data_IF_717353127831
#
_entry.id   IF_717353127831
#
_cell.length_a   1.000
_cell.length_b   1.000
_cell.length_c   1.000
_cell.angle_alpha   90.00
_cell.angle_beta   90.00
_cell.angle_gamma   90.00
#
_symmetry.space_group_name_H-M   'P 1'
#
loop_
_entity.id
_entity.type
_entity.pdbx_description
1 polymer ?
#
# COMPACT_ATOMS: atom_id res chain seq x y z
N UNK A 1 -17.88 -38.68 -6.93
CA UNK A 1 -18.80 -37.75 -6.37
C UNK A 1 -18.20 -36.75 -6.33
N UNK A 2 -19.36 -35.88 -6.38
CA UNK A 2 -19.13 -34.29 -6.52
C UNK A 2 -19.43 -33.57 -5.38
N UNK A 3 -18.76 -33.36 -4.09
CA UNK A 3 -18.83 -32.56 -2.85
C UNK A 3 -19.93 -31.42 -3.21
N UNK A 4 -20.68 -31.59 -2.50
CA UNK A 4 -21.79 -30.06 -2.66
C UNK A 4 -20.92 -29.16 -2.65
N UNK A 5 -21.57 -27.98 -3.44
CA UNK A 5 -20.42 -27.00 -2.62
C UNK A 5 -20.69 -26.09 -1.82
N UNK A 6 -19.50 -25.74 -0.86
CA UNK A 6 -19.84 -25.81 0.87
C UNK A 6 -20.15 -23.76 -0.14
N UNK A 7 -21.23 -23.60 0.20
CA UNK A 7 -21.74 -21.99 0.89
C UNK A 7 -21.22 -21.07 0.95
N UNK A 8 -20.10 -21.88 2.05
CA UNK A 8 -19.48 -20.80 2.61
C UNK A 8 -17.96 -20.33 2.58
N UNK A 9 -18.24 -19.88 0.84
CA UNK A 9 -16.96 -19.23 0.22
C UNK A 9 -16.73 -17.53 0.09
N UNK A 10 -15.68 -17.94 1.64
CA UNK A 10 -15.18 -16.64 1.77
C UNK A 10 -14.67 -15.92 0.69
N UNK A 11 -13.90 -16.58 -0.02
CA UNK A 11 -12.18 -16.10 -0.91
C UNK A 11 -12.96 -14.72 -1.42
N UNK A 12 -14.74 -14.33 -1.95
CA UNK A 12 -14.54 -13.90 -2.47
C UNK A 12 -14.75 -11.90 -1.22
N UNK A 13 -15.26 -12.09 -0.17
CA UNK A 13 -14.96 -11.47 0.94
C UNK A 13 -13.45 -11.15 1.71
N UNK A 14 -12.39 -12.11 1.38
CA UNK A 14 -11.44 -12.15 1.65
C UNK A 14 -10.49 -11.35 0.71
N UNK A 15 -10.92 -11.41 -1.27
CA UNK A 15 -10.40 -10.63 -1.68
C UNK A 15 -11.00 -8.94 -1.52
N UNK A 16 -12.16 -8.78 -1.48
CA UNK A 16 -12.67 -7.55 -0.84
C UNK A 16 -12.10 -6.86 0.30
N UNK A 17 -11.48 -7.48 1.39
CA UNK A 17 -11.55 -6.70 2.37
C UNK A 17 -9.56 -6.61 1.88
N UNK A 18 -8.75 -7.33 1.11
CA UNK A 18 -7.90 -7.32 0.41
C UNK A 18 -7.52 -6.34 0.08
N UNK A 19 -8.49 -5.71 -1.19
CA UNK A 19 -8.77 -4.62 -2.13
C UNK A 19 -9.05 -3.82 -1.77
N UNK A 20 -9.68 -3.47 -0.81
CA UNK A 20 -9.61 -2.40 0.44
C UNK A 20 -8.72 -1.26 1.29
N UNK A 21 -8.02 -2.45 1.65
CA UNK A 21 -6.59 -2.56 2.07
C UNK A 21 -5.45 -1.21 1.00
N UNK A 22 -5.82 -2.08 -0.60
CA UNK A 22 -4.60 -1.11 -1.07
C UNK A 22 -5.26 -0.57 -1.76
N UNK A 23 -6.31 -0.20 -1.62
CA UNK A 23 -7.04 1.55 -2.18
C UNK A 23 -7.55 2.22 -1.52
N UNK A 24 -7.95 2.50 0.26
CA UNK A 24 -8.26 3.48 1.04
C UNK A 24 -7.35 4.13 1.94
N UNK A 25 -5.82 3.37 2.03
CA UNK A 25 -4.95 3.28 3.03
C UNK A 25 -4.53 2.19 3.49
N UNK A 26 -3.56 2.11 2.88
CA UNK A 26 -2.53 0.48 3.24
C UNK A 26 -2.91 0.14 5.11
N UNK A 27 -3.45 1.21 5.83
CA UNK A 27 -3.59 0.89 7.37
C UNK A 27 -4.97 1.37 7.83
N UNK A 28 -5.92 0.66 8.34
CA UNK A 28 -7.26 0.95 8.99
C UNK A 28 -7.50 0.40 9.96
N UNK A 29 -8.41 0.96 10.47
CA UNK A 29 -8.77 0.38 11.78
C UNK A 29 -9.90 -0.32 11.71
N UNK A 30 -10.65 -1.29 12.11
CA UNK A 30 -11.37 -2.34 12.16
C UNK A 30 -12.70 -1.97 11.92
N UNK A 31 -13.09 -0.70 12.07
CA UNK A 31 -14.51 -0.34 12.13
C UNK A 31 -14.61 0.10 10.32
N UNK A 32 -13.80 1.46 10.37
CA UNK A 32 -13.56 2.04 9.13
C UNK A 32 -14.05 0.77 7.96
N UNK A 33 -12.86 -0.21 8.08
CA UNK A 33 -12.54 -1.76 7.17
C UNK A 33 -13.69 -2.35 7.21
N UNK A 34 -14.58 -2.53 8.01
CA UNK A 34 -16.00 -3.08 8.38
C UNK A 34 -16.85 -1.93 7.24
N UNK A 35 -17.20 -0.54 7.86
CA UNK A 35 -18.18 0.54 6.76
C UNK A 35 -17.47 0.31 5.50
N UNK A 36 -15.99 0.06 4.72
CA UNK A 36 -15.44 0.04 3.67
C UNK A 36 -16.33 -1.57 2.70
N UNK A 37 -16.56 -1.79 3.69
CA UNK A 37 -16.17 -3.77 3.45
C UNK A 37 -17.96 -4.07 2.84
N UNK A 38 -18.48 -3.58 3.97
CA UNK A 38 -20.51 -3.35 3.60
C UNK A 38 -20.59 -2.45 2.55
N UNK A 39 -19.86 -1.06 2.21
CA UNK A 39 -20.01 -0.29 1.15
C UNK A 39 -19.93 -0.68 -0.64
N UNK A 40 -18.63 -2.10 -0.20
CA UNK A 40 -18.25 -2.93 -1.68
C UNK A 40 -19.08 -4.38 -1.70
N UNK A 41 -20.11 -3.83 -1.10
CA UNK A 41 -21.15 -5.09 -1.16
C UNK A 41 -20.82 -6.47 -0.29
N UNK A 42 -19.79 -6.03 1.03
CA UNK A 42 -19.98 -7.49 1.23
C UNK A 42 -20.97 -7.84 2.35
N UNK A 43 -21.47 -9.18 2.94
CA UNK A 43 -21.91 -9.35 3.86
C UNK A 43 -21.45 -9.31 5.23
N UNK A 44 -22.48 -9.41 6.34
CA UNK A 44 -21.70 -8.72 7.89
C UNK A 44 -21.12 -9.80 8.34
N UNK A 45 -22.01 -11.03 8.11
CA UNK A 45 -21.93 -12.55 8.34
C UNK A 45 -20.12 -12.91 8.06
N UNK A 46 -20.08 -12.35 7.01
CA UNK A 46 -19.01 -12.99 6.32
C UNK A 46 -17.19 -12.45 6.65
N UNK A 47 -17.21 -11.10 7.76
CA UNK A 47 -16.38 -9.84 7.55
C UNK A 47 -15.59 -10.65 8.74
N UNK A 48 -16.08 -10.78 10.43
CA UNK A 48 -15.29 -11.35 10.67
C UNK A 48 -14.16 -13.02 10.52
N UNK A 49 -14.89 -14.04 9.90
CA UNK A 49 -14.55 -15.10 9.65
C UNK A 49 -13.68 -15.12 8.68
N UNK A 50 -13.81 -14.16 7.90
CA UNK A 50 -12.79 -13.60 6.62
C UNK A 50 -11.33 -12.89 7.33
N UNK A 51 -11.78 -11.95 8.05
CA UNK A 51 -10.59 -11.51 8.75
C UNK A 51 -10.15 -12.22 9.47
N UNK A 52 -10.12 -13.35 10.38
CA UNK A 52 -9.40 -14.50 11.33
C UNK A 52 -9.14 -15.04 10.13
N UNK A 53 -9.35 -15.90 9.19
CA UNK A 53 -8.89 -16.52 8.09
C UNK A 53 -7.58 -15.89 7.24
N UNK A 54 -7.60 -14.54 6.92
CA UNK A 54 -6.33 -13.86 6.64
C UNK A 54 -5.59 -13.58 7.16
N UNK A 55 -5.77 -13.18 8.29
CA UNK A 55 -4.47 -13.04 9.56
C UNK A 55 -3.89 -14.94 9.64
N UNK A 56 -4.77 -15.71 10.11
CA UNK A 56 -3.87 -17.06 9.60
C UNK A 56 -3.19 -17.43 8.77
N UNK A 57 -3.72 -17.38 7.26
CA UNK A 57 -3.19 -17.15 6.38
C UNK A 57 -2.03 -16.12 6.14
N UNK A 58 -1.72 -15.14 7.18
CA UNK A 58 -0.53 -14.31 7.08
C UNK A 58 -0.38 -13.15 5.95
N UNK A 59 -1.50 -13.05 5.43
CA UNK A 59 -2.10 -12.12 4.29
C UNK A 59 -2.01 -10.61 5.10
N UNK A 60 -2.50 -10.43 6.10
CA UNK A 60 -2.46 -9.08 7.19
C UNK A 60 -2.00 -9.27 8.49
N UNK A 61 -2.21 -8.18 8.85
CA UNK A 61 -1.18 -8.24 10.42
C UNK A 61 -2.24 -6.89 11.14
N UNK A 62 -2.67 -6.82 12.30
CA UNK A 62 -2.58 -6.03 13.33
C UNK A 62 -1.73 -5.10 13.95
N UNK A 63 -1.61 -3.67 13.84
CA UNK A 63 -0.42 -3.07 14.94
C UNK A 63 -0.92 -2.97 15.93
N UNK A 64 0.09 -1.92 17.19
CA UNK A 64 -0.18 -2.04 18.37
C UNK A 64 -1.33 -1.28 18.46
N UNK A 65 -1.65 -0.34 17.50
CA UNK A 65 -3.01 0.30 17.77
C UNK A 65 -4.29 -0.15 17.59
N UNK A 66 -4.48 -0.92 16.92
CA UNK A 66 -5.42 -2.18 16.78
C UNK A 66 -5.79 -2.02 14.92
N UNK A 67 -5.00 -1.15 13.99
CA UNK A 67 -5.01 -1.21 13.19
C UNK A 67 -4.80 -1.88 12.11
N UNK A 68 -5.16 -2.47 10.94
CA UNK A 68 -5.16 -3.64 10.10
C UNK A 68 -4.83 -3.60 8.77
N UNK A 69 -3.69 -4.20 8.30
CA UNK A 69 -2.71 -3.56 6.86
C UNK A 69 -2.51 -5.02 6.54
N UNK A 70 -2.08 -4.91 5.34
CA UNK A 70 -1.46 -5.65 4.71
C UNK A 70 -0.05 -6.20 5.27
N UNK A 71 0.39 -7.60 4.93
CA UNK A 71 2.05 -8.21 5.70
C UNK A 71 2.90 -7.35 4.80
N UNK A 72 2.33 -7.06 3.49
CA UNK A 72 3.87 -6.69 2.94
C UNK A 72 3.89 -5.11 2.90
N UNK A 73 2.97 -4.64 3.70
CA UNK A 73 2.95 -2.58 3.97
C UNK A 73 3.05 -2.99 5.57
N UNK A 74 2.89 -4.06 6.36
CA UNK A 74 3.63 -3.72 7.60
C UNK A 74 4.80 -4.00 7.47
N UNK A 75 5.63 -5.05 6.14
CA UNK A 75 7.06 -4.86 6.25
C UNK A 75 7.90 -4.24 6.03
N UNK A 76 6.98 -3.10 4.83
CA UNK A 76 7.40 -2.09 3.93
C UNK A 76 7.52 -1.27 5.36
N UNK A 77 6.44 -0.48 6.24
CA UNK A 77 6.46 0.47 7.31
C UNK A 77 7.85 -0.32 8.51
N UNK A 78 8.01 -1.04 9.12
CA UNK A 78 9.16 -1.93 9.42
C UNK A 78 10.33 -1.42 9.13
N UNK A 79 10.56 -1.28 8.00
CA UNK A 79 11.91 -1.65 7.23
C UNK A 79 12.42 -0.02 7.03
N UNK A 80 11.05 1.00 6.69
CA UNK A 80 11.19 2.71 6.82
C UNK A 80 11.53 2.74 8.31
N UNK A 81 11.10 2.94 9.24
CA UNK A 81 11.29 2.60 10.70
C UNK A 81 13.06 1.87 11.09
N UNK A 82 13.07 1.28 10.48
CA UNK A 82 14.18 0.53 11.25
C UNK A 82 15.50 0.55 11.57
N UNK A 83 15.59 2.95 11.26
CA UNK A 83 16.66 3.19 11.72
C UNK A 83 16.48 3.50 13.00
N UNK A 84 15.10 2.77 14.24
CA UNK A 84 15.33 3.64 15.27
C UNK A 84 14.86 2.23 16.33
N UNK A 85 14.42 1.09 15.39
CA UNK A 85 14.14 -0.61 16.42
C UNK A 85 14.31 -1.58 16.16
N UNK A 86 16.15 -2.25 16.85
CA UNK A 86 16.09 -3.42 17.30
C UNK A 86 14.71 -4.13 18.13
N UNK A 87 13.45 -4.42 17.30
CA UNK A 87 13.14 -4.80 18.03
C UNK A 87 12.35 -6.70 17.49
N UNK A 88 13.31 -7.57 17.95
CA UNK A 88 13.06 -9.16 17.36
C UNK A 88 11.85 -9.56 18.14
N UNK A 89 11.01 -9.82 17.11
CA UNK A 89 10.15 -10.62 17.15
C UNK A 89 9.58 -12.23 16.77
N UNK A 90 10.89 -13.00 17.30
CA UNK A 90 11.08 -14.67 17.15
C UNK A 90 9.73 -14.90 17.24
N UNK A 91 8.88 -15.99 16.49
CA UNK A 91 7.96 -16.72 16.97
C UNK A 91 7.72 -17.02 18.59
N UNK A 92 6.60 -16.70 19.30
CA UNK A 92 6.39 -17.68 20.44
C UNK A 92 6.32 -19.05 20.35
N UNK A 93 7.11 -19.76 20.50
CA UNK A 93 6.77 -21.06 21.20
C UNK A 93 7.44 -21.31 22.63
N UNK A 94 6.96 -22.17 22.81
CA UNK A 94 6.92 -22.43 24.02
C UNK A 94 8.71 -23.49 24.63
N UNK A 95 8.69 -23.23 26.09
CA UNK A 95 9.68 -24.25 26.62
C UNK A 95 10.93 -24.48 26.17
N UNK A 96 12.53 -23.99 26.73
CA UNK A 96 13.39 -24.37 26.90
C UNK A 96 14.65 -23.51 27.82
N UNK A 97 14.74 -23.91 29.00
CA UNK A 97 16.00 -23.57 29.71
C UNK A 97 17.11 -23.81 29.54
N UNK A 98 18.34 -23.00 30.02
CA UNK A 98 19.73 -22.69 30.04
C UNK A 98 20.40 -23.56 28.48
N UNK A 99 21.50 -22.39 28.53
CA UNK A 99 22.83 -22.27 28.40
C UNK A 99 23.65 -20.66 27.75
N UNK A 100 23.94 -20.56 28.61
CA UNK A 100 25.24 -19.47 28.00
C UNK A 100 26.40 -19.88 27.50
N UNK A 101 27.20 -19.85 26.47
CA UNK A 101 28.02 -20.16 25.90
C UNK A 101 28.59 -19.05 25.08
N UNK A 102 29.48 -18.37 25.80
CA UNK A 102 30.65 -17.15 25.01
C UNK A 102 31.17 -17.72 23.94
N UNK A 103 30.71 -16.96 22.73
CA UNK A 103 30.67 -16.91 21.08
C UNK A 103 32.29 -16.50 21.10
N UNK A 104 33.35 -17.03 20.96
CA UNK A 104 35.04 -16.51 20.34
C UNK A 104 35.22 -15.31 19.08
N UNK A 105 35.34 -14.29 19.01
CA UNK A 105 35.78 -13.69 17.87
C UNK A 105 36.63 -14.34 17.07
N UNK A 106 36.64 -15.10 15.72
CA UNK A 106 37.33 -15.73 14.92
C UNK A 106 36.85 -14.76 13.52
N UNK A 107 37.16 -13.57 13.11
CA UNK A 107 37.17 -12.88 12.28
C UNK A 107 38.17 -13.48 11.01
N UNK A 108 36.93 -14.55 10.01
CA UNK A 108 37.68 -14.66 9.15
C UNK A 108 37.41 -13.76 7.80
N UNK A 109 38.94 -13.20 7.67
CA UNK A 109 39.05 -12.24 6.61
C UNK A 109 39.59 -13.38 5.38
N UNK A 110 37.83 -13.04 4.46
CA UNK A 110 37.44 -13.79 3.18
C UNK A 110 37.68 -12.71 1.72
N UNK A 111 38.58 -11.99 1.33
CA UNK A 111 39.31 -11.18 0.32
C UNK A 111 38.98 -11.95 -1.47
N UNK A 112 37.19 -11.25 -0.98
CA UNK A 112 36.83 -11.86 -2.45
C UNK A 112 36.33 -10.14 -3.02
N UNK A 113 36.96 -9.47 -3.98
CA UNK A 113 36.35 -8.40 -4.56
C UNK A 113 34.69 -8.54 -5.29
N UNK A 114 33.98 -7.81 -4.10
CA UNK A 114 32.83 -7.27 -4.29
C UNK A 114 32.89 -5.87 -4.10
N UNK A 115 33.97 -5.34 -4.99
CA UNK A 115 33.60 -3.84 -5.66
C UNK A 115 32.87 -3.41 -6.89
N UNK A 116 32.55 -4.42 -7.42
CA UNK A 116 31.66 -4.23 -9.09
C UNK A 116 30.32 -4.47 -8.73
N UNK A 117 29.57 -5.52 -7.33
CA UNK A 117 27.99 -5.34 -7.23
C UNK A 117 28.13 -4.34 -6.45
N UNK A 118 28.89 -3.26 -5.54
CA UNK A 118 28.70 -2.42 -5.02
C UNK A 118 28.53 -1.22 -6.02
N UNK A 119 29.60 -1.17 -7.03
CA UNK A 119 29.52 -0.30 -7.86
C UNK A 119 28.12 0.23 -8.90
N UNK A 120 27.71 -1.26 -9.04
CA UNK A 120 25.75 -1.81 -9.75
C UNK A 120 25.41 -1.33 -8.70
N UNK A 121 24.88 -1.71 -7.57
CA UNK A 121 24.29 -0.94 -6.46
C UNK A 121 24.24 0.87 -6.78
N UNK A 122 25.15 1.09 -6.39
CA UNK A 122 25.40 2.66 -6.56
C UNK A 122 25.08 3.45 -7.68
N UNK A 123 25.28 2.61 -8.91
CA UNK A 123 24.33 3.09 -10.41
C UNK A 123 22.85 2.62 -9.98
N UNK A 124 21.93 2.30 -9.62
CA UNK A 124 20.97 1.56 -9.51
C UNK A 124 20.17 2.82 -8.56
N UNK A 125 20.96 3.20 -7.79
CA UNK A 125 20.60 4.20 -6.67
C UNK A 125 20.43 5.20 -7.36
N UNK A 126 21.73 5.72 -7.49
CA UNK A 126 21.86 7.11 -8.69
C UNK A 126 20.64 7.45 -9.56
N UNK A 127 20.07 6.38 -10.98
CA UNK A 127 18.85 6.03 -11.90
C UNK A 127 17.74 6.16 -10.93
N UNK A 128 17.35 5.55 -9.80
CA UNK A 128 16.27 6.00 -9.18
C UNK A 128 16.15 7.09 -8.58
N UNK A 129 17.10 7.76 -7.75
CA UNK A 129 17.41 9.03 -7.45
C UNK A 129 16.77 10.28 -8.69
N UNK A 130 17.47 9.90 -9.67
CA UNK A 130 17.45 10.46 -10.96
C UNK A 130 15.94 10.77 -11.54
N UNK A 131 15.53 9.30 -11.47
CA UNK A 131 14.17 9.32 -11.84
C UNK A 131 12.81 9.53 -10.98
N UNK A 132 13.22 9.78 -9.65
CA UNK A 132 12.28 10.15 -8.54
C UNK A 132 12.46 12.13 -9.01
N UNK A 133 13.40 12.49 -8.88
CA UNK A 133 13.32 13.64 -9.05
C UNK A 133 13.33 14.43 -10.61
N UNK A 134 12.91 13.58 -11.51
CA UNK A 134 12.24 13.66 -12.74
C UNK A 134 10.73 13.69 -12.51
N UNK A 135 10.16 12.75 -12.10
CA UNK A 135 8.99 12.82 -11.78
C UNK A 135 8.62 13.89 -10.72
N UNK A 136 9.02 14.00 -9.35
CA UNK A 136 8.50 15.34 -8.79
C UNK A 136 8.70 16.49 -9.84
N UNK A 137 9.70 17.23 -10.73
CA UNK A 137 9.76 18.16 -10.73
C UNK A 137 8.66 18.05 -12.42
N UNK A 138 8.49 17.01 -12.93
CA UNK A 138 7.07 16.92 -13.99
C UNK A 138 5.96 16.85 -13.57
N UNK A 139 5.41 16.48 -12.00
CA UNK A 139 4.22 16.31 -12.19
C UNK A 139 3.80 17.56 -11.47
N UNK A 140 4.80 19.16 -11.30
CA UNK A 140 4.28 19.80 -11.12
C UNK A 140 4.35 20.79 -12.21
N UNK A 141 4.87 20.27 -13.31
CA UNK A 141 4.54 21.14 -14.76
C UNK A 141 3.57 20.78 -15.26
N UNK A 142 2.90 19.37 -14.67
CA UNK A 142 1.76 19.12 -15.69
C UNK A 142 0.81 19.96 -15.54
N UNK A 143 0.40 20.32 -13.69
CA UNK A 143 -0.20 20.71 -12.85
C UNK A 143 -0.02 22.39 -13.69
N UNK A 144 1.06 22.95 -14.18
CA UNK A 144 0.58 24.56 -14.68
C UNK A 144 0.41 24.77 -16.04
N UNK A 145 0.51 23.33 -16.99
CA UNK A 145 0.02 23.20 -18.15
C UNK A 145 -1.53 22.91 -18.41
N UNK A 146 -1.68 22.20 -17.19
CA UNK A 146 -3.22 21.69 -17.27
C UNK A 146 -4.26 22.82 -16.74
N UNK A 147 -3.44 23.45 -15.87
CA UNK A 147 -3.94 24.97 -15.51
C UNK A 147 -4.29 25.94 -16.81
N UNK A 148 -3.39 26.16 -17.14
CA UNK A 148 -3.24 26.98 -18.25
C UNK A 148 -4.37 26.83 -19.45
N UNK A 149 -4.38 25.22 -19.48
CA UNK A 149 -5.53 24.75 -20.76
C UNK A 149 -6.92 24.71 -20.18
N UNK A 150 -7.22 24.46 -18.76
CA UNK A 150 -8.12 24.75 -18.15
C UNK A 150 -8.24 26.34 -18.32
N UNK A 151 -7.52 27.13 -18.24
CA UNK A 151 -7.97 28.78 -18.18
C UNK A 151 -8.23 29.24 -19.38
N UNK A 152 -7.65 28.48 -20.58
CA UNK A 152 -8.21 29.02 -21.76
C UNK A 152 -9.76 28.32 -22.51
N UNK A 153 -9.68 27.07 -21.72
CA UNK A 153 -11.23 26.43 -21.96
C UNK A 153 -12.20 26.80 -21.53
N UNK A 154 -12.16 27.37 -20.51
CA UNK A 154 -12.74 28.57 -19.02
C UNK A 154 -13.16 29.42 -20.17
N UNK A 155 -12.08 30.71 -20.92
CA UNK A 155 -12.14 31.63 -21.49
C UNK A 155 -13.52 31.36 -22.53
N UNK A 156 -13.24 30.34 -23.62
CA UNK A 156 -14.30 29.90 -25.04
C UNK A 156 -15.43 29.52 -24.33
N UNK A 157 -15.15 28.39 -23.12
CA UNK A 157 -16.73 28.25 -22.54
C UNK A 157 -17.60 29.64 -22.18
N UNK A 158 -16.98 30.48 -21.72
CA UNK A 158 -17.91 31.40 -21.42
C UNK A 158 -18.14 32.83 -22.97
N UNK A 159 -17.38 32.42 -24.06
CA UNK A 159 -17.81 33.33 -25.00
C UNK A 159 -18.83 32.72 -25.65
N UNK A 160 -19.08 31.38 -25.42
CA UNK A 160 -20.03 30.37 -26.27
C UNK A 160 -21.29 30.50 -25.41
N UNK A 161 -21.40 30.77 -24.22
CA UNK A 161 -22.39 31.46 -23.11
C UNK A 161 -23.13 32.61 -23.79
N UNK A 162 -22.00 33.55 -23.57
CA UNK A 162 -22.68 34.90 -24.40
C UNK A 162 -23.07 35.04 -25.90
N UNK A 163 -22.86 34.21 -26.55
CA UNK A 163 -23.30 33.76 -27.96
C UNK A 163 -24.62 32.97 -28.35
N UNK A 164 -25.11 31.90 -27.20
CA UNK A 164 -26.16 31.18 -27.32
C UNK A 164 -27.18 32.54 -26.29
N UNK A 165 -26.51 32.68 -25.32
CA UNK A 165 -27.84 33.94 -24.76
C UNK A 165 -28.83 34.76 -25.51
N UNK A 166 -27.33 35.60 -26.46
CA UNK A 166 -27.28 36.39 -27.62
C UNK A 166 -28.57 35.54 -28.55
N UNK A 167 -28.39 34.37 -28.71
CA UNK A 167 -29.52 33.98 -29.62
C UNK A 167 -30.78 33.46 -28.74
N UNK A 168 -30.23 33.21 -27.60
CA UNK A 168 -32.05 32.53 -27.34
C UNK A 168 -32.47 34.08 -26.94
N UNK A 169 -31.80 35.59 -26.78
CA UNK A 169 -32.57 36.48 -26.72
C UNK A 169 -33.28 36.84 -28.05
N UNK A 170 -32.60 36.79 -29.22
CA UNK A 170 -33.19 37.06 -30.66
C UNK A 170 -34.25 36.40 -31.29
N UNK A 171 -34.54 34.98 -30.58
CA UNK A 171 -35.58 34.20 -30.72
C UNK A 171 -36.34 34.16 -29.83
N UNK A 172 -36.64 35.01 -28.95
CA UNK A 172 -37.74 35.46 -28.06
C UNK A 172 -38.37 36.42 -28.42
#
# INVERSE_FOLDING_TARGET
>A
MAYPPSDDDLTSAKTTIVNILKMEGYKLDSGSLFLAFKDAGGEMSQFAPSLEELQNENIIKSDSEGNIMTVEDYQREKSQNKESSEDLDLPSEEEAEFVTEEIDDEIIEDDKDDSSEMDEMLKKKEETDAWIVKKAKNGSKTNEKLSLEIADLNERVKKLEIIIEKINEALR
#
